data_IF_382155155655
#
_entry.id   IF_382155155655
#
_cell.length_a   1.000
_cell.length_b   1.000
_cell.length_c   1.000
_cell.angle_alpha   90.00
_cell.angle_beta   90.00
_cell.angle_gamma   90.00
#
_symmetry.space_group_name_H-M   'P 1'
#
loop_
_entity.id
_entity.type
_entity.pdbx_description
1 polymer ?
2 non-polymer ?
3 non-polymer ?
4 water ?
#
# COMPACT_ATOMS: atom_id res chain seq x y z
N UNK A 1 20.74 -11.56 -4.21
CA UNK A 1 19.58 -10.68 -4.09
C UNK A 1 19.86 -9.30 -4.66
N UNK A 2 18.82 -8.69 -5.23
CA UNK A 2 18.91 -7.39 -5.86
C UNK A 2 18.17 -6.37 -4.99
N UNK A 3 17.84 -5.21 -5.57
CA UNK A 3 17.18 -4.17 -4.80
C UNK A 3 15.89 -4.70 -4.18
N UNK A 4 15.69 -4.37 -2.90
CA UNK A 4 14.55 -4.79 -2.09
C UNK A 4 14.51 -6.29 -1.84
N UNK A 5 15.58 -7.01 -2.16
CA UNK A 5 15.60 -8.44 -1.95
C UNK A 5 14.92 -9.25 -3.03
N UNK A 6 14.59 -8.63 -4.16
CA UNK A 6 13.97 -9.36 -5.25
C UNK A 6 14.97 -10.36 -5.84
N UNK A 7 14.49 -11.47 -6.39
CA UNK A 7 15.41 -12.45 -7.00
C UNK A 7 16.01 -11.99 -8.32
N UNK A 8 15.48 -10.95 -8.94
CA UNK A 8 16.01 -10.41 -10.18
C UNK A 8 15.97 -8.89 -10.10
N UNK A 9 16.85 -8.20 -10.83
CA UNK A 9 16.80 -6.73 -10.86
C UNK A 9 15.63 -6.25 -11.72
N UNK A 10 15.36 -4.95 -11.61
CA UNK A 10 14.34 -4.28 -12.42
C UNK A 10 15.04 -3.33 -13.39
N UNK A 11 15.24 -3.72 -14.64
CA UNK A 11 15.98 -2.86 -15.56
C UNK A 11 15.06 -1.88 -16.28
N UNK A 12 15.59 -1.20 -17.29
CA UNK A 12 14.80 -0.29 -18.12
C UNK A 12 14.17 0.83 -17.30
N UNK A 13 14.95 1.40 -16.38
CA UNK A 13 14.57 2.55 -15.56
C UNK A 13 13.48 2.25 -14.54
N UNK A 14 13.11 0.99 -14.36
CA UNK A 14 12.00 0.66 -13.47
C UNK A 14 12.41 0.78 -12.00
N UNK A 15 11.41 0.97 -11.15
CA UNK A 15 11.59 1.01 -9.70
C UNK A 15 11.27 -0.35 -9.10
N UNK A 16 12.22 -0.91 -8.35
CA UNK A 16 11.99 -2.15 -7.63
C UNK A 16 11.24 -1.86 -6.34
N UNK A 17 10.25 -2.70 -6.01
CA UNK A 17 9.54 -2.52 -4.74
C UNK A 17 9.21 -3.87 -4.12
N UNK A 18 9.01 -3.85 -2.81
CA UNK A 18 8.46 -4.99 -2.09
C UNK A 18 7.60 -4.46 -0.94
N UNK A 19 6.42 -5.04 -0.78
CA UNK A 19 5.51 -4.70 0.31
C UNK A 19 5.18 -5.98 1.07
N UNK A 20 5.23 -5.91 2.40
CA UNK A 20 4.73 -6.97 3.26
C UNK A 20 3.72 -6.35 4.20
N UNK A 21 2.51 -6.89 4.24
CA UNK A 21 1.50 -6.36 5.14
C UNK A 21 1.73 -6.87 6.56
N UNK A 22 0.91 -6.39 7.49
CA UNK A 22 1.09 -6.77 8.88
C UNK A 22 0.66 -8.20 9.15
N UNK A 23 1.12 -8.71 10.28
CA UNK A 23 0.72 -10.03 10.75
C UNK A 23 -0.11 -9.84 12.02
N UNK A 24 -1.41 -10.15 11.92
CA UNK A 24 -2.36 -9.99 13.02
C UNK A 24 -2.21 -8.57 13.58
N UNK A 25 -2.13 -8.39 14.89
CA UNK A 25 -1.96 -7.06 15.47
C UNK A 25 -0.59 -6.89 16.11
N UNK A 26 0.41 -7.66 15.69
CA UNK A 26 1.71 -7.61 16.38
C UNK A 26 2.93 -7.38 15.50
N UNK A 27 2.91 -7.79 14.23
CA UNK A 27 4.05 -7.52 13.35
C UNK A 27 3.65 -6.47 12.33
N UNK A 28 4.32 -5.33 12.36
CA UNK A 28 4.03 -4.27 11.43
C UNK A 28 4.40 -4.60 10.00
N UNK A 29 3.88 -3.81 9.08
CA UNK A 29 4.16 -3.99 7.66
C UNK A 29 5.47 -3.32 7.29
N UNK A 30 5.89 -3.52 6.04
CA UNK A 30 7.02 -2.77 5.53
C UNK A 30 6.84 -2.49 4.04
N UNK A 31 7.39 -1.36 3.60
CA UNK A 31 7.36 -0.97 2.21
C UNK A 31 8.78 -0.58 1.80
N UNK A 32 9.33 -1.28 0.81
CA UNK A 32 10.66 -1.04 0.29
C UNK A 32 10.56 -0.55 -1.15
N UNK A 33 11.38 0.44 -1.50
CA UNK A 33 11.43 0.97 -2.86
C UNK A 33 12.88 1.28 -3.19
N UNK A 34 13.39 0.69 -4.28
CA UNK A 34 14.75 0.97 -4.74
C UNK A 34 15.76 0.76 -3.62
N UNK A 35 15.53 -0.30 -2.84
CA UNK A 35 16.40 -0.75 -1.76
C UNK A 35 16.35 0.14 -0.52
N UNK A 36 15.43 1.09 -0.46
CA UNK A 36 15.26 1.96 0.69
C UNK A 36 13.93 1.65 1.35
N UNK A 37 13.92 1.58 2.68
CA UNK A 37 12.69 1.29 3.41
C UNK A 37 11.89 2.58 3.55
N UNK A 38 10.79 2.68 2.81
CA UNK A 38 9.91 3.84 2.96
C UNK A 38 9.18 3.80 4.29
N UNK A 39 8.71 2.63 4.69
CA UNK A 39 7.97 2.44 5.94
C UNK A 39 8.40 1.12 6.55
N UNK A 40 8.64 1.13 7.86
CA UNK A 40 8.99 -0.09 8.57
C UNK A 40 8.96 0.22 10.05
N UNK A 41 8.99 -0.84 10.86
CA UNK A 41 9.10 -0.65 12.30
C UNK A 41 10.43 -0.02 12.69
N UNK A 42 11.48 -0.25 11.90
CA UNK A 42 12.78 0.36 12.20
C UNK A 42 12.73 1.86 11.97
N UNK A 43 12.09 2.30 10.88
CA UNK A 43 11.84 3.72 10.67
C UNK A 43 10.80 4.27 11.64
N UNK A 44 10.08 3.40 12.34
CA UNK A 44 9.09 3.79 13.36
C UNK A 44 8.01 4.70 12.79
N UNK A 45 7.57 4.41 11.56
CA UNK A 45 6.51 5.19 10.93
C UNK A 45 5.31 4.35 10.51
N UNK A 46 5.20 3.12 11.01
CA UNK A 46 4.05 2.27 10.70
C UNK A 46 3.10 2.24 11.89
N UNK A 47 1.85 1.90 11.61
CA UNK A 47 0.85 1.76 12.66
C UNK A 47 -0.32 0.96 12.15
N UNK A 48 -1.24 0.64 13.06
CA UNK A 48 -2.44 -0.10 12.69
C UNK A 48 -3.26 0.71 11.69
N UNK A 49 -3.83 0.00 10.72
CA UNK A 49 -4.68 0.61 9.73
C UNK A 49 -4.08 0.52 8.34
N UNK A 50 -3.94 1.66 7.67
CA UNK A 50 -3.38 1.74 6.33
C UNK A 50 -2.07 2.50 6.41
N UNK A 51 -1.01 1.91 5.87
CA UNK A 51 0.31 2.50 5.85
C UNK A 51 0.57 2.88 4.40
N UNK A 52 0.69 4.18 4.14
CA UNK A 52 0.63 4.70 2.78
C UNK A 52 1.85 5.57 2.50
N UNK A 53 2.58 5.24 1.45
CA UNK A 53 3.70 6.05 0.97
C UNK A 53 3.35 6.64 -0.39
N UNK A 54 3.45 7.96 -0.50
CA UNK A 54 3.22 8.69 -1.74
C UNK A 54 4.57 9.00 -2.37
N UNK A 55 4.74 8.65 -3.64
CA UNK A 55 6.04 8.67 -4.30
C UNK A 55 5.92 9.38 -5.64
N UNK A 56 6.87 10.26 -5.93
CA UNK A 56 6.93 10.91 -7.23
C UNK A 56 7.18 9.86 -8.32
N UNK A 57 6.28 9.79 -9.30
CA UNK A 57 6.37 8.74 -10.32
C UNK A 57 7.51 8.91 -11.30
N UNK A 58 8.09 10.11 -11.40
CA UNK A 58 9.22 10.34 -12.29
C UNK A 58 10.53 9.97 -11.60
N UNK A 59 10.77 10.55 -10.43
CA UNK A 59 12.06 10.44 -9.75
C UNK A 59 12.12 9.29 -8.76
N UNK A 60 10.97 8.80 -8.30
CA UNK A 60 10.96 7.84 -7.22
C UNK A 60 11.16 8.44 -5.85
N UNK A 61 11.16 9.76 -5.73
CA UNK A 61 11.33 10.41 -4.43
C UNK A 61 10.10 10.18 -3.56
N UNK A 62 10.34 9.88 -2.29
CA UNK A 62 9.24 9.78 -1.33
C UNK A 62 8.73 11.17 -1.01
N UNK A 63 7.45 11.41 -1.28
CA UNK A 63 6.81 12.68 -0.95
C UNK A 63 6.38 12.70 0.52
N UNK A 64 5.67 11.67 0.96
CA UNK A 64 5.32 11.53 2.37
C UNK A 64 4.87 10.09 2.60
N UNK A 65 5.08 9.60 3.82
CA UNK A 65 4.59 8.30 4.24
C UNK A 65 3.92 8.45 5.60
N UNK A 66 2.71 7.92 5.73
CA UNK A 66 1.95 8.06 6.96
C UNK A 66 1.08 6.83 7.18
N UNK A 67 0.81 6.54 8.45
CA UNK A 67 -0.13 5.50 8.85
C UNK A 67 -1.45 6.13 9.28
N UNK A 68 -2.55 5.48 8.91
CA UNK A 68 -3.90 5.95 9.19
C UNK A 68 -4.64 4.89 9.98
N UNK A 69 -5.04 5.26 11.19
CA UNK A 69 -5.76 4.38 12.10
C UNK A 69 -7.17 4.20 11.55
N UNK A 70 -7.48 3.00 11.09
CA UNK A 70 -8.78 2.72 10.49
C UNK A 70 -9.79 2.21 11.50
N UNK A 71 -9.44 2.20 12.79
CA UNK A 71 -10.37 1.90 13.86
C UNK A 71 -10.90 3.16 14.52
N UNK A 72 -10.01 4.10 14.85
CA UNK A 72 -10.38 5.29 15.60
C UNK A 72 -10.04 6.59 14.90
N UNK A 73 -9.36 6.56 13.77
CA UNK A 73 -9.00 7.78 13.09
C UNK A 73 -10.14 8.37 12.28
N UNK A 74 -10.05 9.67 12.04
CA UNK A 74 -11.02 10.37 11.21
C UNK A 74 -10.69 10.09 9.75
N UNK A 75 -11.63 9.48 9.03
CA UNK A 75 -11.37 9.13 7.64
C UNK A 75 -11.07 10.36 6.79
N UNK A 76 -11.49 11.56 7.22
CA UNK A 76 -11.18 12.76 6.44
C UNK A 76 -9.69 13.08 6.44
N UNK A 77 -8.95 12.57 7.42
CA UNK A 77 -7.49 12.68 7.43
C UNK A 77 -6.89 11.86 6.29
N UNK A 78 -7.25 10.58 6.22
CA UNK A 78 -6.86 9.73 5.09
C UNK A 78 -7.26 10.36 3.76
N UNK A 79 -8.50 10.86 3.67
CA UNK A 79 -8.97 11.42 2.40
C UNK A 79 -8.16 12.63 1.98
N UNK A 80 -7.81 13.50 2.92
CA UNK A 80 -6.99 14.66 2.57
C UNK A 80 -5.61 14.23 2.09
N UNK A 81 -5.12 13.09 2.58
CA UNK A 81 -3.81 12.60 2.18
C UNK A 81 -3.81 12.04 0.76
N UNK A 82 -4.88 11.32 0.37
CA UNK A 82 -4.88 10.61 -0.91
C UNK A 82 -5.63 11.34 -2.03
N UNK A 83 -6.43 12.36 -1.71
CA UNK A 83 -7.21 13.04 -2.75
C UNK A 83 -6.39 13.96 -3.65
N UNK A 84 -5.55 14.89 -3.14
CA UNK A 84 -4.97 15.94 -3.97
C UNK A 84 -3.61 15.58 -4.57
N UNK A 85 -3.53 14.42 -5.20
CA UNK A 85 -2.27 13.94 -5.73
C UNK A 85 -2.04 14.47 -7.13
N UNK A 86 -0.78 14.80 -7.42
CA UNK A 86 -0.41 15.14 -8.78
C UNK A 86 -0.42 13.90 -9.67
N UNK A 87 -0.70 14.11 -10.95
CA UNK A 87 -0.71 13.03 -11.92
C UNK A 87 0.60 12.25 -11.87
N UNK A 88 0.48 10.92 -11.86
CA UNK A 88 1.64 10.05 -11.82
C UNK A 88 2.15 9.71 -10.44
N UNK A 89 1.61 10.31 -9.38
CA UNK A 89 2.02 9.94 -8.04
C UNK A 89 1.70 8.47 -7.79
N UNK A 90 2.70 7.73 -7.30
CA UNK A 90 2.53 6.33 -6.93
C UNK A 90 2.06 6.27 -5.48
N UNK A 91 1.18 5.33 -5.20
CA UNK A 91 0.54 5.20 -3.89
C UNK A 91 0.76 3.77 -3.42
N UNK A 92 1.69 3.57 -2.49
CA UNK A 92 2.01 2.26 -1.94
C UNK A 92 1.22 2.09 -0.65
N UNK A 93 0.50 0.98 -0.51
CA UNK A 93 -0.41 0.76 0.61
C UNK A 93 -0.16 -0.62 1.20
N UNK A 94 0.00 -0.68 2.52
CA UNK A 94 0.07 -1.93 3.25
C UNK A 94 -0.87 -1.85 4.45
N UNK A 95 -1.75 -2.83 4.59
CA UNK A 95 -2.62 -2.88 5.74
C UNK A 95 -1.89 -3.45 6.95
N UNK A 96 -2.40 -3.13 8.13
CA UNK A 96 -1.91 -3.71 9.38
C UNK A 96 -3.10 -3.80 10.32
N UNK A 97 -3.42 -5.02 10.76
CA UNK A 97 -4.48 -5.30 11.73
C UNK A 97 -5.86 -5.17 11.08
N UNK A 98 -6.32 -3.94 10.87
CA UNK A 98 -7.65 -3.70 10.32
C UNK A 98 -7.59 -2.49 9.40
N UNK A 99 -7.75 -2.68 8.09
CA UNK A 99 -7.69 -1.55 7.16
C UNK A 99 -9.03 -0.91 6.85
N UNK A 100 -10.14 -1.39 7.41
CA UNK A 100 -11.44 -1.17 6.79
C UNK A 100 -12.48 -0.46 7.64
N UNK A 101 -12.42 -0.52 8.97
CA UNK A 101 -13.57 -0.11 9.77
C UNK A 101 -14.02 1.32 9.46
N UNK A 102 -13.08 2.27 9.39
CA UNK A 102 -13.44 3.66 9.14
C UNK A 102 -13.53 4.00 7.66
N UNK A 103 -13.28 3.05 6.77
CA UNK A 103 -13.37 3.34 5.34
C UNK A 103 -14.82 3.62 4.96
N UNK A 104 -15.03 4.65 4.14
CA UNK A 104 -16.36 5.01 3.67
C UNK A 104 -16.41 4.94 2.15
N UNK A 105 -17.57 5.30 1.59
CA UNK A 105 -17.75 5.15 0.15
C UNK A 105 -16.79 6.06 -0.62
N UNK A 106 -16.59 7.28 -0.14
CA UNK A 106 -15.68 8.19 -0.82
C UNK A 106 -14.26 7.63 -0.87
N UNK A 107 -13.82 7.01 0.23
CA UNK A 107 -12.49 6.42 0.26
C UNK A 107 -12.38 5.24 -0.69
N UNK A 108 -13.40 4.38 -0.72
CA UNK A 108 -13.37 3.25 -1.64
C UNK A 108 -13.34 3.72 -3.08
N UNK A 109 -14.11 4.77 -3.39
CA UNK A 109 -14.14 5.30 -4.75
C UNK A 109 -12.78 5.86 -5.15
N UNK A 110 -12.13 6.60 -4.24
CA UNK A 110 -10.83 7.17 -4.56
C UNK A 110 -9.79 6.08 -4.79
N UNK A 111 -9.76 5.05 -3.93
CA UNK A 111 -8.82 3.96 -4.15
C UNK A 111 -9.10 3.24 -5.47
N UNK A 112 -10.39 3.06 -5.80
CA UNK A 112 -10.73 2.48 -7.09
C UNK A 112 -10.16 3.32 -8.23
N UNK A 113 -10.25 4.64 -8.12
CA UNK A 113 -9.72 5.51 -9.17
C UNK A 113 -8.20 5.49 -9.23
N UNK A 114 -7.54 5.12 -8.13
CA UNK A 114 -6.10 4.91 -8.11
C UNK A 114 -5.70 3.54 -8.62
N UNK A 115 -6.65 2.71 -9.03
CA UNK A 115 -6.38 1.42 -9.62
C UNK A 115 -6.75 0.20 -8.79
N UNK A 116 -7.46 0.37 -7.68
CA UNK A 116 -7.75 -0.76 -6.79
C UNK A 116 -8.99 -1.53 -7.21
N UNK A 117 -8.85 -2.85 -7.29
CA UNK A 117 -9.98 -3.76 -7.44
C UNK A 117 -10.61 -4.15 -6.11
N UNK A 118 -9.83 -4.18 -5.03
CA UNK A 118 -10.29 -4.76 -3.79
C UNK A 118 -10.82 -3.75 -2.78
N UNK A 119 -10.56 -2.45 -2.99
CA UNK A 119 -11.02 -1.47 -2.02
C UNK A 119 -12.53 -1.50 -1.85
N UNK A 120 -13.27 -1.78 -2.92
CA UNK A 120 -14.73 -1.72 -2.82
C UNK A 120 -15.29 -2.73 -1.84
N UNK A 121 -14.60 -3.86 -1.64
CA UNK A 121 -15.08 -4.92 -0.77
C UNK A 121 -14.30 -5.04 0.53
N UNK A 122 -13.31 -4.20 0.76
CA UNK A 122 -12.48 -4.34 1.95
C UNK A 122 -13.33 -4.31 3.21
N UNK A 123 -13.04 -5.23 4.13
CA UNK A 123 -13.81 -5.39 5.36
C UNK A 123 -12.87 -5.63 6.53
N UNK A 124 -13.43 -5.54 7.73
CA UNK A 124 -12.74 -5.69 9.01
C UNK A 124 -11.66 -6.76 8.96
N UNK A 125 -10.43 -6.36 9.25
CA UNK A 125 -9.26 -7.24 9.40
C UNK A 125 -8.78 -7.92 8.12
N UNK A 126 -9.28 -7.55 6.94
CA UNK A 126 -8.70 -8.09 5.71
C UNK A 126 -7.23 -7.69 5.60
N UNK A 127 -6.45 -8.53 4.92
CA UNK A 127 -5.10 -8.15 4.51
C UNK A 127 -5.13 -7.57 3.10
N UNK A 128 -4.33 -6.53 2.88
CA UNK A 128 -4.35 -5.83 1.60
C UNK A 128 -3.00 -5.18 1.35
N UNK A 129 -2.44 -5.42 0.17
CA UNK A 129 -1.27 -4.68 -0.32
C UNK A 129 -1.59 -4.19 -1.72
N UNK A 130 -1.13 -2.98 -2.05
CA UNK A 130 -1.60 -2.32 -3.26
C UNK A 130 -0.60 -1.25 -3.66
N UNK A 131 -0.31 -1.17 -4.96
CA UNK A 131 0.35 0.00 -5.52
C UNK A 131 -0.56 0.60 -6.57
N UNK A 132 -1.01 1.82 -6.32
CA UNK A 132 -1.82 2.55 -7.26
C UNK A 132 -1.07 3.75 -7.82
N UNK A 133 -1.78 4.50 -8.66
CA UNK A 133 -1.20 5.72 -9.21
C UNK A 133 -2.30 6.68 -9.62
N UNK A 134 -2.08 7.96 -9.35
CA UNK A 134 -2.99 9.00 -9.82
C UNK A 134 -2.95 9.06 -11.35
N UNK A 135 -4.10 8.81 -11.98
CA UNK A 135 -4.20 8.83 -13.42
C UNK A 135 -4.09 7.48 -14.10
N UNK A 136 -3.94 6.39 -13.35
CA UNK A 136 -3.89 5.07 -13.98
C UNK A 136 -5.21 4.81 -14.71
N UNK A 137 -5.14 4.04 -15.80
CA UNK A 137 -6.33 3.79 -16.61
C UNK A 137 -6.97 2.46 -16.23
N UNK A 138 -6.32 1.34 -16.55
CA UNK A 138 -6.82 0.05 -16.10
C UNK A 138 -6.47 -0.15 -14.62
N UNK A 139 -6.95 -1.25 -14.05
CA UNK A 139 -6.65 -1.57 -12.66
C UNK A 139 -5.17 -1.89 -12.49
N UNK A 140 -4.67 -1.68 -11.28
CA UNK A 140 -3.26 -1.90 -11.03
C UNK A 140 -2.91 -3.39 -11.15
N UNK A 141 -1.75 -3.72 -11.72
CA UNK A 141 -1.28 -5.11 -11.70
C UNK A 141 -0.65 -5.50 -10.38
N UNK A 142 -0.54 -4.58 -9.43
CA UNK A 142 0.11 -4.82 -8.14
C UNK A 142 -0.92 -4.67 -7.03
N UNK A 143 -1.65 -5.75 -6.74
CA UNK A 143 -2.63 -5.73 -5.67
C UNK A 143 -2.89 -7.15 -5.23
N UNK A 144 -2.90 -7.37 -3.92
CA UNK A 144 -3.27 -8.65 -3.35
C UNK A 144 -4.18 -8.41 -2.16
N UNK A 145 -5.08 -9.35 -1.93
CA UNK A 145 -6.09 -9.22 -0.89
C UNK A 145 -6.36 -10.60 -0.32
N UNK A 146 -6.48 -10.68 1.00
CA UNK A 146 -6.92 -11.90 1.66
C UNK A 146 -8.05 -11.53 2.60
N UNK A 147 -9.23 -12.11 2.38
CA UNK A 147 -10.36 -11.84 3.26
C UNK A 147 -10.12 -12.41 4.64
N UNK A 148 -10.48 -11.63 5.66
CA UNK A 148 -10.62 -12.17 7.01
C UNK A 148 -11.79 -13.16 7.00
N UNK A 149 -11.48 -14.44 7.21
CA UNK A 149 -12.47 -15.51 7.20
C UNK A 149 -11.99 -16.62 8.12
N UNK A 150 -12.86 -17.07 9.03
CA UNK A 150 -12.42 -18.06 10.02
C UNK A 150 -11.93 -19.35 9.37
N UNK A 151 -12.52 -19.75 8.25
CA UNK A 151 -12.13 -21.02 7.63
C UNK A 151 -10.68 -21.00 7.16
N UNK A 152 -10.22 -19.86 6.62
CA UNK A 152 -8.90 -19.77 6.03
C UNK A 152 -7.89 -18.98 6.85
N UNK A 153 -8.33 -18.23 7.87
CA UNK A 153 -7.41 -17.34 8.58
C UNK A 153 -6.23 -18.11 9.17
N UNK A 154 -5.02 -17.62 8.90
CA UNK A 154 -3.83 -18.23 9.48
C UNK A 154 -3.82 -18.09 11.00
N UNK A 155 -4.25 -16.93 11.51
CA UNK A 155 -4.26 -16.65 12.93
C UNK A 155 -5.67 -16.76 13.48
N UNK A 156 -5.76 -16.96 14.79
CA UNK A 156 -7.04 -16.89 15.48
C UNK A 156 -7.46 -15.44 15.50
N UNK A 157 -8.28 -15.06 14.53
CA UNK A 157 -8.83 -13.72 14.44
C UNK A 157 -8.35 -12.90 13.26
N UNK A 158 -7.30 -13.31 12.54
CA UNK A 158 -6.74 -12.50 11.46
C UNK A 158 -6.25 -13.37 10.32
N UNK A 159 -6.30 -12.86 9.09
CA UNK A 159 -5.68 -13.54 7.95
C UNK A 159 -4.17 -13.33 7.91
N UNK A 160 -3.53 -14.08 7.03
CA UNK A 160 -2.09 -14.03 6.88
C UNK A 160 -1.62 -12.70 6.30
N UNK A 161 -0.37 -12.38 6.61
CA UNK A 161 0.31 -11.26 5.97
C UNK A 161 0.60 -11.59 4.51
N UNK A 162 0.50 -10.58 3.65
CA UNK A 162 0.75 -10.73 2.22
C UNK A 162 2.10 -10.14 1.85
N UNK A 163 2.72 -10.72 0.82
CA UNK A 163 4.00 -10.26 0.31
C UNK A 163 3.85 -10.03 -1.18
N UNK A 164 4.29 -8.88 -1.66
CA UNK A 164 4.18 -8.53 -3.07
C UNK A 164 5.43 -7.78 -3.49
N UNK A 165 5.94 -8.10 -4.68
CA UNK A 165 7.12 -7.42 -5.20
C UNK A 165 6.97 -7.24 -6.70
N UNK A 166 7.73 -6.29 -7.24
CA UNK A 166 7.64 -6.06 -8.67
C UNK A 166 8.49 -4.90 -9.12
N UNK A 167 8.29 -4.53 -10.38
CA UNK A 167 9.06 -3.50 -11.06
C UNK A 167 8.08 -2.51 -11.67
N UNK A 168 8.20 -1.24 -11.31
CA UNK A 168 7.27 -0.20 -11.73
C UNK A 168 7.96 0.68 -12.77
N UNK A 169 7.37 0.89 -13.95
CA UNK A 169 7.99 1.80 -14.91
C UNK A 169 7.99 3.23 -14.38
N UNK A 170 9.07 3.95 -14.67
CA UNK A 170 9.14 5.36 -14.33
C UNK A 170 8.36 6.19 -15.33
N UNK A 171 7.76 7.26 -14.83
CA UNK A 171 7.21 8.29 -15.68
C UNK A 171 8.33 9.16 -16.22
N UNK A 172 8.13 9.67 -17.43
CA UNK A 172 9.07 10.59 -18.03
C UNK A 172 8.84 12.00 -17.50
N UNK A 173 9.84 12.86 -17.70
CA UNK A 173 9.65 14.28 -17.40
C UNK A 173 8.83 14.99 -18.46
N UNK A 174 8.41 14.29 -19.51
CA UNK A 174 7.60 14.89 -20.56
C UNK A 174 6.33 15.49 -19.97
N UNK A 175 6.10 16.76 -20.28
CA UNK A 175 5.00 17.50 -19.68
C UNK A 175 5.39 18.07 -18.34
X LIG B 1 2.59 2.55 -14.42
X LIG B 1 1.92 3.31 -13.27
X LIG B 1 1.80 0.11 -12.16
X LIG B 1 0.39 4.33 -14.96
X LIG B 1 -0.13 1.37 -11.47
X LIG B 1 0.52 5.60 -15.29
X LIG B 1 2.01 2.60 -11.89
X LIG B 1 1.77 1.19 -10.05
X LIG B 1 1.35 1.33 -11.45
X LIG B 1 0.62 3.84 -13.59
X LIG B 1 0.04 3.56 -15.83
X LIG C 1 17.39 2.90 4.19
X LIG C 1 16.17 2.13 4.44
X LIG C 1 17.11 4.33 4.31
X LIG C 1 18.42 2.51 5.15
X LIG C 1 17.87 2.60 2.84
#
# INVERSE_FOLDING_TARGET
KYKCGLPQPCPEEHLSFRIVSGAANVIGPKICLEDKMLMSSVKDNVGRGLNIALVNGVSGELLEARAFDMWAGDVNDLLKFIRPLHEGTLVFVASYDDPATKMNEETRKLFSELGSRNAKDLAFRDSWVFVGAKGVQNKSPFEQHMKNSKHTNKYEGWPEALEMEGCIPRRSIAG
J0R C1 C2 C5 C7 C6 C8 C3 C4 N1 O1 O2
SO4 S O1 O2 O3 O4
#
